data_IF_934689187919
#
_entry.id   IF_934689187919
#
_cell.length_a   1.000
_cell.length_b   1.000
_cell.length_c   1.000
_cell.angle_alpha   90.00
_cell.angle_beta   90.00
_cell.angle_gamma   90.00
#
_symmetry.space_group_name_H-M   'P 1'
#
loop_
_entity.id
_entity.type
_entity.pdbx_description
1 polymer ?
#
# COMPACT_ATOMS: atom_id res chain seq x y z
N UNK A 1 22.81 -20.00 -23.45
CA UNK A 1 22.73 -19.64 -21.88
C UNK A 1 21.30 -18.92 -21.77
N UNK A 2 20.95 -19.62 -20.73
CA UNK A 2 19.67 -18.88 -19.76
C UNK A 2 20.15 -17.48 -19.40
N UNK A 3 19.26 -16.52 -20.22
CA UNK A 3 18.95 -14.92 -19.21
C UNK A 3 18.20 -14.94 -17.84
N UNK A 4 19.16 -14.87 -16.56
CA UNK A 4 18.77 -14.91 -16.00
C UNK A 4 18.26 -13.44 -15.86
N UNK A 5 17.06 -13.35 -16.10
CA UNK A 5 16.34 -11.96 -15.65
C UNK A 5 16.25 -11.46 -14.09
N UNK A 6 16.35 -10.62 -13.27
CA UNK A 6 16.16 -9.86 -12.19
C UNK A 6 14.65 -9.94 -12.32
N UNK A 7 14.34 -10.29 -10.89
CA UNK A 7 13.19 -10.51 -10.81
C UNK A 7 12.13 -9.07 -10.94
N UNK A 8 11.23 -8.94 -11.11
CA UNK A 8 10.03 -7.42 -11.36
C UNK A 8 10.07 -7.44 -9.55
N UNK A 9 10.23 -6.08 -9.64
CA UNK A 9 10.08 -5.74 -7.90
C UNK A 9 8.85 -4.26 -7.47
N UNK A 10 8.05 -5.09 -7.01
CA UNK A 10 6.83 -4.51 -6.49
C UNK A 10 6.96 -3.64 -5.00
N UNK A 11 7.45 -2.66 -4.99
CA UNK A 11 6.88 -1.36 -3.79
C UNK A 11 5.12 -2.00 -3.88
N UNK A 12 5.19 -2.26 -1.97
CA UNK A 12 3.75 -3.00 -1.50
C UNK A 12 3.63 -1.77 -0.39
N UNK A 13 2.66 -0.79 -0.19
CA UNK A 13 3.22 0.32 0.66
C UNK A 13 1.21 -0.19 0.68
N UNK A 14 0.97 -0.97 2.37
CA UNK A 14 -0.02 -1.93 2.64
C UNK A 14 0.55 -1.61 4.64
N UNK A 15 -0.77 -2.10 5.49
CA UNK A 15 -0.95 -2.63 6.79
C UNK A 15 -0.20 -4.01 6.49
N UNK A 16 0.80 -4.35 7.53
CA UNK A 16 1.20 -5.52 8.24
C UNK A 16 0.09 -5.79 9.26
N UNK A 17 -0.53 -6.39 9.09
CA UNK A 17 -1.54 -7.68 10.34
C UNK A 17 -1.60 -8.78 10.51
N UNK A 18 -1.18 -9.28 11.88
CA UNK A 18 -0.64 -10.42 12.65
C UNK A 18 -1.74 -11.43 12.63
N UNK A 19 -2.67 -11.48 13.00
CA UNK A 19 -3.85 -11.98 12.99
C UNK A 19 -5.09 -11.81 11.61
N UNK A 20 -5.65 -12.58 11.17
CA UNK A 20 -6.71 -12.52 9.88
C UNK A 20 -5.42 -12.07 8.80
N UNK A 21 -4.75 -13.01 8.37
CA UNK A 21 -4.17 -12.71 6.67
C UNK A 21 -4.70 -12.06 5.81
N UNK A 22 -4.30 -10.65 5.59
CA UNK A 22 -4.88 -9.38 4.57
C UNK A 22 -3.41 -8.62 4.17
N UNK A 23 -3.74 -8.36 3.34
CA UNK A 23 -2.84 -7.15 3.03
C UNK A 23 -1.01 -7.50 2.70
N UNK A 24 -0.02 -7.29 3.21
CA UNK A 24 1.20 -7.58 3.11
C UNK A 24 1.58 -9.10 3.46
N UNK A 25 0.85 -9.64 4.66
CA UNK A 25 1.25 -10.61 5.26
C UNK A 25 0.26 -11.48 4.25
N UNK A 26 -0.63 -11.50 3.09
CA UNK A 26 -1.07 -12.03 1.76
C UNK A 26 -0.32 -11.63 0.52
N UNK A 27 -0.08 -10.52 0.08
CA UNK A 27 0.64 -9.67 -0.86
C UNK A 27 2.01 -10.74 -0.96
N UNK A 28 2.72 -10.70 0.02
CA UNK A 28 4.32 -11.06 0.23
C UNK A 28 4.03 -12.14 -0.84
N UNK A 29 3.75 -13.79 0.23
CA UNK A 29 3.98 -14.62 -0.22
C UNK A 29 3.33 -14.81 -1.86
N UNK A 30 1.79 -14.37 -1.98
CA UNK A 30 1.59 -14.27 -3.55
C UNK A 30 2.65 -13.68 -4.66
N UNK A 31 3.14 -12.71 -4.24
CA UNK A 31 3.85 -12.15 -5.06
C UNK A 31 5.15 -13.05 -5.75
N UNK A 32 5.77 -13.36 -4.37
CA UNK A 32 7.22 -14.02 -4.34
C UNK A 32 6.80 -15.79 -5.11
N UNK A 33 5.89 -16.42 -5.03
CA UNK A 33 5.38 -17.53 -6.08
C UNK A 33 5.08 -17.30 -7.32
N UNK A 34 4.94 -16.04 -7.61
CA UNK A 34 5.04 -15.26 -9.08
C UNK A 34 6.11 -14.85 -9.57
N UNK A 35 7.02 -15.23 -8.99
CA UNK A 35 8.66 -14.97 -9.58
C UNK A 35 8.48 -13.43 -9.33
N UNK A 36 7.99 -12.41 -8.49
CA UNK A 36 8.35 -11.37 -8.28
C UNK A 36 8.82 -10.83 -7.08
N UNK A 37 9.62 -10.12 -6.72
CA UNK A 37 10.53 -9.29 -5.41
C UNK A 37 9.40 -8.66 -5.18
N UNK A 38 8.44 -8.35 -4.15
CA UNK A 38 7.75 -7.83 -3.32
C UNK A 38 8.63 -7.06 -2.20
N UNK A 39 8.84 -5.69 -2.17
CA UNK A 39 9.46 -4.88 -0.82
C UNK A 39 8.54 -4.33 -0.11
N UNK A 40 8.16 -4.57 1.10
CA UNK A 40 7.54 -4.08 2.09
C UNK A 40 7.36 -3.00 2.54
N UNK A 41 6.70 -1.95 2.39
CA UNK A 41 6.76 -0.28 3.33
C UNK A 41 5.08 -0.69 4.02
N UNK A 42 5.56 -1.19 5.27
CA UNK A 42 4.08 -1.16 6.15
C UNK A 42 3.63 0.16 6.39
N UNK A 43 2.35 0.86 6.17
CA UNK A 43 1.59 1.81 6.42
C UNK A 43 1.87 1.99 8.28
N UNK A 44 1.17 0.55 8.64
CA UNK A 44 0.83 0.56 10.27
C UNK A 44 0.94 -1.04 9.98
N UNK A 45 1.28 -1.56 11.16
CA UNK A 45 1.66 -2.52 12.02
C UNK A 45 0.21 -3.13 12.95
N UNK A 46 -0.47 -3.87 12.72
CA UNK A 46 -1.90 -4.36 13.29
C UNK A 46 -1.35 -5.54 14.60
N UNK A 47 -2.00 -5.84 15.32
CA UNK A 47 -2.41 -7.00 15.86
C UNK A 47 -2.94 -8.32 15.47
N UNK A 48 -4.14 -7.49 14.63
CA UNK A 48 -5.19 -8.63 13.82
C UNK A 48 -5.45 -7.28 12.62
N UNK A 49 -6.28 -7.57 11.90
CA UNK A 49 -6.78 -6.66 10.80
C UNK A 49 -8.12 -6.14 11.59
N UNK A 50 -8.35 -4.97 11.26
CA UNK A 50 -9.64 -4.27 11.78
C UNK A 50 -11.21 -4.70 11.70
N UNK A 51 -11.59 -5.63 11.12
CA UNK A 51 -12.42 -6.29 11.07
C UNK A 51 -12.69 -7.30 11.93
N UNK A 52 -13.83 -7.40 12.79
CA UNK A 52 -14.66 -8.53 13.74
C UNK A 52 -13.60 -8.79 15.11
N UNK A 53 -12.07 -8.23 14.81
CA UNK A 53 -11.44 -8.23 16.16
C UNK A 53 -11.72 -7.37 17.55
N UNK A 54 -12.16 -6.66 17.46
CA UNK A 54 -12.14 -5.01 18.11
C UNK A 54 -10.83 -3.94 17.90
N UNK A 55 -10.85 -3.92 18.95
CA UNK A 55 -9.30 -2.61 18.50
C UNK A 55 -8.53 -3.16 18.68
N UNK A 56 -7.00 -3.25 17.47
CA UNK A 56 -6.12 -3.98 17.89
C UNK A 56 -5.11 -2.58 18.44
N UNK A 57 -4.00 -4.03 18.74
CA UNK A 57 -2.67 -3.14 18.94
C UNK A 57 -2.10 -2.58 17.80
N UNK A 58 -1.76 -1.35 17.74
CA UNK A 58 -1.00 0.09 16.49
C UNK A 58 0.29 -0.07 16.70
N UNK A 59 1.17 0.22 15.93
CA UNK A 59 2.27 0.76 15.40
C UNK A 59 1.92 1.45 14.32
N UNK A 60 2.37 2.93 14.60
CA UNK A 60 2.22 3.62 13.20
C UNK A 60 3.67 3.17 12.00
N UNK A 61 3.96 3.21 11.15
CA UNK A 61 5.05 2.91 10.14
C UNK A 61 5.15 3.97 9.34
N UNK A 62 4.26 5.59 9.55
CA UNK A 62 5.12 6.36 8.57
C UNK A 62 6.67 6.82 8.98
N UNK A 63 7.16 7.67 10.24
CA UNK A 63 8.00 7.70 10.10
C UNK A 63 9.63 6.60 9.56
N UNK A 64 9.44 5.36 9.92
CA UNK A 64 9.84 4.40 8.67
C UNK A 64 9.77 4.28 7.82
N UNK A 65 8.74 4.85 7.24
CA UNK A 65 8.26 4.62 5.47
C UNK A 65 8.89 5.73 4.72
N UNK A 66 9.04 6.42 5.51
CA UNK A 66 9.66 8.12 5.12
C UNK A 66 11.15 7.53 5.42
N UNK A 67 11.67 7.05 6.32
CA UNK A 67 13.35 6.94 6.32
C UNK A 67 13.69 5.75 5.18
N UNK A 68 12.72 4.52 5.06
CA UNK A 68 12.83 3.64 4.15
C UNK A 68 12.59 4.25 2.65
N UNK A 69 11.65 4.57 2.10
CA UNK A 69 11.64 5.81 0.80
C UNK A 69 13.25 6.07 0.60
N UNK A 70 13.28 7.16 1.40
CA UNK A 70 14.84 7.93 1.06
C UNK A 70 15.91 7.02 1.17
N UNK A 71 16.54 6.31 2.09
CA UNK A 71 17.20 4.78 1.75
C UNK A 71 17.18 4.13 0.40
N UNK A 72 16.12 3.72 0.08
CA UNK A 72 15.67 2.96 -1.14
C UNK A 72 16.06 4.35 -2.37
N UNK A 73 15.73 5.30 -2.71
CA UNK A 73 16.85 6.46 -3.35
C UNK A 73 17.83 6.77 -3.03
N UNK A 74 18.85 6.65 -2.15
CA UNK A 74 20.07 6.96 -1.97
C UNK A 74 20.83 5.38 -2.41
N UNK A 75 20.60 4.25 -2.58
CA UNK A 75 20.89 3.34 -3.10
C UNK A 75 20.29 2.86 -4.37
N UNK A 76 20.23 3.71 -5.27
CA UNK A 76 19.57 3.90 -6.41
C UNK A 76 18.40 2.70 -6.79
N UNK A 77 17.99 2.59 -5.58
CA UNK A 77 16.89 1.18 -6.21
C UNK A 77 16.01 1.76 -7.40
N UNK A 78 15.18 0.61 -8.38
CA UNK A 78 13.98 0.86 -9.04
C UNK A 78 12.89 0.37 -9.04
N UNK A 79 11.70 0.71 -9.00
CA UNK A 79 10.31 -0.15 -8.82
C UNK A 79 10.17 -0.17 -10.10
N UNK A 80 9.28 -1.30 -10.53
CA UNK A 80 8.61 -1.59 -11.71
C UNK A 80 6.63 -1.40 -11.43
N UNK A 81 6.69 -1.70 -9.86
CA UNK A 81 5.51 -1.49 -9.62
C UNK A 81 5.41 -0.39 -8.40
N UNK A 82 4.49 0.19 -7.94
CA UNK A 82 4.25 0.47 -6.92
C UNK A 82 2.57 -0.24 -6.31
N UNK A 83 2.40 -0.66 -5.55
CA UNK A 83 0.97 -1.42 -5.15
C UNK A 83 0.78 -0.85 -3.25
N UNK A 84 -0.17 0.07 -3.61
CA UNK A 84 -0.42 0.52 -2.34
C UNK A 84 -2.22 -0.09 -2.06
N UNK A 85 -2.92 -0.09 -0.99
CA UNK A 85 -4.02 -0.61 0.03
C UNK A 85 -4.52 -0.08 1.16
N UNK A 86 -4.17 -0.82 2.48
CA UNK A 86 -4.97 -0.05 3.32
C UNK A 86 -3.85 0.78 4.02
N UNK A 87 -4.21 2.19 4.13
CA UNK A 87 -3.20 3.49 4.05
C UNK A 87 -3.06 3.94 5.66
N UNK A 88 -4.47 3.44 6.30
CA UNK A 88 -4.39 4.02 7.51
C UNK A 88 -4.90 5.40 8.14
N UNK A 89 -4.23 6.85 7.40
CA UNK A 89 -4.64 7.92 7.45
C UNK A 89 -4.21 8.91 6.18
N UNK A 90 -4.24 9.81 6.73
CA UNK A 90 -3.51 11.16 5.40
C UNK A 90 -2.02 11.31 5.29
N UNK A 91 -1.17 11.03 6.84
CA UNK A 91 0.32 10.75 6.56
C UNK A 91 0.41 9.55 5.67
N UNK A 92 0.04 7.96 5.80
CA UNK A 92 0.21 7.27 4.94
C UNK A 92 -0.15 7.57 3.65
N UNK A 93 -1.27 8.17 3.60
CA UNK A 93 -1.58 8.67 1.77
C UNK A 93 -0.33 9.71 1.56
N UNK A 94 0.25 10.57 2.02
CA UNK A 94 1.26 11.92 2.06
C UNK A 94 2.67 10.84 1.57
N UNK A 95 3.15 9.73 2.24
CA UNK A 95 3.96 8.71 1.98
C UNK A 95 3.78 7.82 0.98
N UNK A 96 2.34 7.43 -0.06
CA UNK A 96 2.31 6.68 -0.83
C UNK A 96 2.88 8.13 -2.20
N UNK A 97 2.07 9.10 -2.29
CA UNK A 97 2.13 10.67 -3.03
C UNK A 97 3.65 10.22 -3.21
N UNK A 98 4.62 10.39 -1.92
CA UNK A 98 6.14 10.55 -2.24
C UNK A 98 6.57 9.47 -2.98
N UNK A 99 6.15 8.37 -2.59
CA UNK A 99 6.94 7.00 -3.69
C UNK A 99 6.45 7.23 -4.99
N UNK A 100 5.04 7.56 -5.21
CA UNK A 100 4.96 7.92 -6.88
C UNK A 100 5.91 9.55 -6.90
N UNK A 101 6.16 9.79 -7.00
CA UNK A 101 7.47 11.19 -6.93
C UNK A 101 8.80 10.29 -7.16
N UNK A 102 8.71 9.59 -6.55
CA UNK A 102 10.64 8.94 -5.84
C UNK A 102 10.78 8.27 -7.44
N UNK A 103 9.25 7.66 -7.75
CA UNK A 103 9.78 6.58 -8.56
C UNK A 103 8.46 6.71 -10.12
N UNK A 104 8.51 7.88 -10.56
CA UNK A 104 7.49 8.49 -11.84
C UNK A 104 7.42 7.64 -12.88
N UNK A 105 8.14 6.77 -13.40
CA UNK A 105 8.21 5.37 -13.90
C UNK A 105 7.88 3.99 -13.90
N UNK A 106 7.45 3.82 -12.09
CA UNK A 106 6.95 2.55 -11.97
C UNK A 106 5.38 2.14 -12.53
N UNK A 107 4.59 1.41 -12.78
CA UNK A 107 3.44 1.68 -12.48
C UNK A 107 2.87 1.28 -11.42
N UNK A 108 1.71 2.27 -11.48
CA UNK A 108 0.97 2.56 -9.99
C UNK A 108 -0.33 1.70 -10.06
N UNK A 109 -0.33 0.67 -8.88
CA UNK A 109 -1.65 0.19 -8.70
C UNK A 109 -2.44 0.95 -7.32
N UNK A 110 -3.95 1.29 -7.50
CA UNK A 110 -4.03 1.65 -5.66
C UNK A 110 -5.13 0.86 -5.66
N UNK A 111 -5.28 0.43 -4.57
CA UNK A 111 -6.51 0.17 -4.06
C UNK A 111 -6.67 1.39 -3.08
N UNK A 112 -8.15 1.69 -3.34
CA UNK A 112 -8.33 2.58 -2.61
C UNK A 112 -9.62 2.26 -0.79
N UNK A 113 -8.70 1.72 -0.29
CA UNK A 113 -9.21 0.87 0.43
C UNK A 113 -10.09 2.21 1.91
N UNK A 114 -11.21 2.69 1.90
CA UNK A 114 -11.99 3.00 2.38
C UNK A 114 -13.02 2.72 2.78
N UNK A 115 -13.66 1.58 2.66
CA UNK A 115 -14.91 1.47 2.56
C UNK A 115 -15.23 -0.01 2.35
N UNK A 116 -16.55 -0.50 2.63
CA UNK A 116 -17.44 -1.85 2.32
C UNK A 116 -18.64 -1.75 2.55
N UNK A 117 -19.61 -2.98 2.04
CA UNK A 117 -20.92 -2.81 1.82
C UNK A 117 -21.39 -1.67 2.16
N UNK A 118 -21.65 -0.96 0.76
CA UNK A 118 -22.11 0.41 0.89
C UNK A 118 -21.95 1.49 2.36
N UNK A 119 -20.51 1.06 3.19
CA UNK A 119 -20.71 2.26 4.14
C UNK A 119 -18.87 2.70 4.62
N UNK A 120 -18.45 4.08 4.34
CA UNK A 120 -17.27 4.18 4.84
C UNK A 120 -16.44 3.44 6.31
N UNK A 121 -15.01 3.17 6.16
CA UNK A 121 -14.88 2.86 7.60
C UNK A 121 -15.21 3.66 8.43
N UNK A 122 -15.21 3.50 9.68
CA UNK A 122 -15.09 5.06 10.97
C UNK A 122 -13.76 5.78 10.85
N UNK A 123 -12.61 5.05 10.53
CA UNK A 123 -11.59 6.00 10.57
C UNK A 123 -11.36 6.89 9.29
N UNK A 124 -12.29 6.72 8.56
CA UNK A 124 -12.46 7.44 7.01
C UNK A 124 -12.81 8.99 7.03
N UNK A 125 -12.33 10.04 7.03
CA UNK A 125 -12.68 11.06 6.81
C UNK A 125 -12.79 11.80 5.59
N UNK A 126 -13.18 12.72 5.28
CA UNK A 126 -13.32 13.93 3.57
C UNK A 126 -11.86 14.13 3.72
N UNK A 127 -11.44 14.36 4.13
CA UNK A 127 -10.01 14.55 3.51
C UNK A 127 -9.23 13.66 3.23
N UNK A 128 -9.23 12.39 3.96
CA UNK A 128 -8.65 11.65 3.61
C UNK A 128 -9.51 11.08 2.37
N UNK A 129 -10.81 10.72 1.79
CA UNK A 129 -11.33 10.24 0.67
C UNK A 129 -10.29 11.39 -0.43
N UNK A 130 -10.45 12.64 -0.14
CA UNK A 130 -10.00 13.50 -0.76
C UNK A 130 -8.60 13.30 -1.74
N UNK A 131 -7.53 13.25 -0.53
CA UNK A 131 -6.54 12.19 -0.91
C UNK A 131 -6.18 10.88 -1.70
N UNK A 132 -7.20 10.05 -1.11
CA UNK A 132 -7.17 9.02 -2.10
C UNK A 132 -7.73 9.19 -3.34
N UNK A 133 -8.79 9.72 -3.94
CA UNK A 133 -8.97 10.38 -5.27
C UNK A 133 -7.84 11.26 -5.91
N UNK A 134 -6.98 11.53 -5.00
CA UNK A 134 -5.81 12.59 -5.84
C UNK A 134 -4.58 11.14 -6.33
N UNK A 135 -4.55 10.63 -5.02
CA UNK A 135 -4.09 9.01 -5.61
C UNK A 135 -4.56 8.11 -6.80
N UNK A 136 -6.02 7.94 -6.61
CA UNK A 136 -6.35 7.33 -7.89
C UNK A 136 -6.35 8.18 -9.36
N UNK A 137 -5.88 9.52 -9.23
CA UNK A 137 -5.81 10.43 -10.66
C UNK A 137 -4.64 10.13 -11.16
N UNK A 138 -3.64 9.22 -10.40
CA UNK A 138 -2.35 9.15 -10.35
C UNK A 138 -2.17 7.73 -10.88
N UNK A 139 -3.07 7.23 -10.77
CA UNK A 139 -2.93 5.50 -10.52
C UNK A 139 -2.87 4.96 -12.21
N UNK A 140 -2.21 4.15 -12.62
CA UNK A 140 -2.39 3.08 -14.08
C UNK A 140 -3.59 2.06 -13.96
N UNK A 141 -3.73 1.73 -12.72
CA UNK A 141 -4.69 0.73 -12.12
C UNK A 141 -5.25 0.99 -11.08
N UNK A 142 -6.75 1.00 -11.21
CA UNK A 142 -7.43 1.07 -9.81
C UNK A 142 -8.47 -0.07 -9.26
N UNK A 143 -7.99 -0.55 -8.00
CA UNK A 143 -8.77 -1.85 -7.41
C UNK A 143 -9.76 -1.28 -6.47
N UNK A 144 -10.74 -1.14 -6.93
CA UNK A 144 -11.93 -0.14 -5.64
C UNK A 144 -13.19 -1.30 -5.71
N UNK A 145 -13.64 -1.23 -4.67
CA UNK A 145 -15.16 -2.20 -4.45
C UNK A 145 -15.96 -0.91 -4.90
N UNK A 146 -17.28 -1.76 -5.34
CA UNK A 146 -18.53 -0.58 -5.53
C UNK A 146 -18.94 0.52 -4.23
N UNK A 147 -18.73 -0.16 -3.10
CA UNK A 147 -18.37 0.99 -1.94
C UNK A 147 -17.31 2.26 -2.28
N UNK A 148 -16.50 1.78 -2.25
CA UNK A 148 -15.42 2.91 -2.55
C UNK A 148 -15.16 3.46 -3.90
N UNK A 149 -15.75 2.82 -4.83
CA UNK A 149 -15.69 3.51 -6.34
C UNK A 149 -17.19 5.13 -6.42
N UNK A 150 -18.28 4.79 -4.90
CA UNK A 150 -18.84 5.34 -4.79
C UNK A 150 -18.31 6.95 -3.88
N UNK A 151 -17.12 6.56 -3.41
CA UNK A 151 -16.66 7.85 -2.58
C UNK A 151 -15.73 8.57 -3.19
#
# INVERSE_FOLDING_TARGET
>A
MLKITEPKKVLCIHDLSGVGRCSLAVILPVLSVMGIQPVALPTVVLSTHTGGFGTPARLDGCAYGEAALEHYRELGLSFDCIYTGYLGGEEQAALAEKAFDLWPSAYKVVAPVMGDNGKAYATVTPAFIDRMRQLCRRADLILANATEAGL
#
